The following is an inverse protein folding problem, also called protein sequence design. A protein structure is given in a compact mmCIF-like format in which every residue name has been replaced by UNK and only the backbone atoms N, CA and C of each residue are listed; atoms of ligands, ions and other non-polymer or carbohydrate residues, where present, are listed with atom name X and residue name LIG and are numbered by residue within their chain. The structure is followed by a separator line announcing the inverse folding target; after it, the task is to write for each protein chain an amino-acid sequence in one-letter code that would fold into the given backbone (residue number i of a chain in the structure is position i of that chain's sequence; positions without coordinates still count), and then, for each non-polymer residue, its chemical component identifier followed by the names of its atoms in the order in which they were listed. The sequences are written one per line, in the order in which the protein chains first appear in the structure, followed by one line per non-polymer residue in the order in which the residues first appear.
data_IF_507565252191
#
_entry.id   IF_507565252191
#
_cell.length_a   1.000
_cell.length_b   1.000
_cell.length_c   1.000
_cell.angle_alpha   90.00
_cell.angle_beta   90.00
_cell.angle_gamma   90.00
#
_symmetry.space_group_name_H-M   'P 1'
#
loop_
_entity.id
_entity.type
_entity.pdbx_description
1 polymer ?
#
# COMPACT_ATOMS: atom_id res chain seq x y z
N UNK A 1 8.45 -8.67 -1.34
CA UNK A 1 8.34 -10.05 -2.24
C UNK A 1 6.71 -9.43 -2.57
N UNK A 2 5.14 -9.10 -1.92
CA UNK A 2 4.15 -8.94 -2.05
C UNK A 2 3.81 -8.17 -3.25
N UNK A 3 4.65 -7.16 -3.21
CA UNK A 3 4.43 -5.69 -4.18
C UNK A 3 5.47 -6.35 -5.59
N UNK A 4 6.50 -6.97 -5.43
CA UNK A 4 7.45 -7.55 -6.44
C UNK A 4 6.35 -8.40 -7.69
N UNK A 5 5.54 -9.18 -7.19
CA UNK A 5 4.86 -10.38 -7.08
C UNK A 5 3.41 -9.33 -8.18
N UNK A 6 3.12 -8.50 -7.19
CA UNK A 6 2.30 -7.71 -7.80
C UNK A 6 2.84 -6.91 -9.28
N UNK A 7 3.72 -6.73 -9.24
CA UNK A 7 3.82 -6.05 -10.63
C UNK A 7 4.45 -6.96 -11.33
N UNK A 8 4.85 -8.34 -11.18
CA UNK A 8 4.81 -9.09 -11.84
C UNK A 8 3.73 -9.97 -12.46
N UNK A 9 2.82 -10.00 -12.19
CA UNK A 9 1.37 -10.08 -12.22
C UNK A 9 0.18 -9.40 -13.51
N UNK A 10 0.83 -7.53 -13.13
CA UNK A 10 0.38 -6.49 -13.76
C UNK A 10 1.32 -6.80 -15.56
N UNK A 11 2.57 -7.51 -14.86
CA UNK A 11 3.61 -7.17 -16.77
C UNK A 11 3.28 -8.64 -17.04
N UNK A 12 2.39 -9.45 -16.52
CA UNK A 12 2.36 -10.71 -17.34
C UNK A 12 0.76 -10.86 -17.96
N UNK A 13 0.24 -10.03 -17.40
CA UNK A 13 -1.72 -9.70 -18.07
C UNK A 13 -2.26 -10.98 -18.49
N UNK A 14 -2.37 -11.90 -17.99
CA UNK A 14 -2.85 -13.36 -18.77
C UNK A 14 -4.32 -13.62 -17.64
N UNK A 15 -4.36 -12.64 -16.77
CA UNK A 15 -5.64 -13.12 -16.49
C UNK A 15 -6.22 -11.78 -15.69
N UNK A 16 -7.34 -11.37 -15.67
CA UNK A 16 -8.10 -9.94 -15.32
C UNK A 16 -8.26 -10.02 -13.68
N UNK A 17 -7.27 -9.37 -13.08
CA UNK A 17 -7.11 -8.93 -11.77
C UNK A 17 -8.17 -7.89 -11.07
N UNK A 18 -8.98 -8.63 -9.75
CA UNK A 18 -9.64 -7.84 -9.08
C UNK A 18 -9.19 -6.17 -8.58
N UNK A 19 -7.91 -6.11 -8.35
CA UNK A 19 -6.90 -4.84 -7.92
C UNK A 19 -5.78 -5.03 -7.81
N UNK A 20 -4.72 -4.13 -7.23
CA UNK A 20 -3.77 -4.24 -6.93
C UNK A 20 -3.24 -4.72 -5.30
N UNK A 21 -2.72 -5.58 -5.18
CA UNK A 21 -1.80 -5.99 -3.94
C UNK A 21 -0.79 -4.83 -3.30
N UNK A 22 -0.81 -4.08 -2.30
CA UNK A 22 0.28 -3.48 -1.37
C UNK A 22 0.52 -4.14 -0.67
N UNK A 23 1.70 -4.46 0.13
CA UNK A 23 2.13 -4.52 1.26
C UNK A 23 3.47 -3.49 1.64
N UNK A 24 3.60 -2.85 3.31
CA UNK A 24 4.35 -2.31 3.72
C UNK A 24 4.42 -3.02 5.31
N UNK A 25 5.58 -2.77 5.53
CA UNK A 25 5.82 -3.02 7.23
C UNK A 25 5.74 -2.04 7.91
N UNK A 26 5.24 -2.34 8.89
CA UNK A 26 5.14 -0.87 10.38
C UNK A 26 6.21 -1.61 11.67
N UNK A 27 6.82 -0.92 12.16
CA UNK A 27 7.12 -1.11 13.66
C UNK A 27 6.45 -0.11 14.47
N UNK A 28 6.50 -0.09 16.04
CA UNK A 28 5.83 0.29 16.87
C UNK A 28 8.13 0.78 17.61
N UNK A 29 8.14 2.10 17.83
CA UNK A 29 9.37 2.08 18.83
C UNK A 29 8.92 1.66 20.62
N UNK A 30 10.14 1.52 21.49
CA UNK A 30 9.62 1.01 22.72
C UNK A 30 8.87 2.79 23.36
N UNK A 31 9.14 3.53 22.83
CA UNK A 31 8.71 5.19 23.09
C UNK A 31 7.10 5.15 22.61
N UNK A 32 6.34 4.09 21.70
CA UNK A 32 5.40 3.85 21.61
C UNK A 32 4.85 4.98 19.67
N UNK A 33 6.12 5.08 18.89
CA UNK A 33 5.86 5.60 18.12
C UNK A 33 5.75 5.05 16.86
N UNK A 34 4.77 4.85 15.63
CA UNK A 34 4.89 3.83 14.92
C UNK A 34 5.62 4.69 13.22
N UNK A 35 6.27 3.67 12.51
CA UNK A 35 7.42 3.65 11.61
C UNK A 35 6.68 2.98 10.53
N UNK A 36 6.45 3.59 9.44
CA UNK A 36 6.15 2.97 8.23
C UNK A 36 7.54 2.28 7.13
N UNK A 37 7.91 1.15 7.11
CA UNK A 37 9.13 0.51 6.48
C UNK A 37 10.09 0.91 6.82
N UNK A 38 10.65 0.59 8.49
CA UNK A 38 11.41 0.52 9.36
C UNK A 38 13.26 -0.15 8.38
N UNK A 39 14.01 0.98 8.89
CA UNK A 39 15.19 -0.04 8.59
C UNK A 39 15.67 -0.48 9.37
N UNK A 40 16.32 -2.27 8.50
CA UNK A 40 16.66 -3.46 9.80
C UNK A 40 17.90 -2.69 10.30
N UNK A 41 18.63 -1.42 10.18
CA UNK A 41 20.09 -1.48 11.08
C UNK A 41 19.99 -0.20 11.90
N UNK A 42 19.03 -0.23 11.90
CA UNK A 42 18.55 1.49 12.70
C UNK A 42 17.99 1.11 14.12
N UNK A 43 16.79 -0.06 14.12
CA UNK A 43 15.80 -0.21 15.08
C UNK A 43 16.03 -1.83 15.92
N UNK A 44 17.01 -1.78 16.47
CA UNK A 44 17.14 -3.20 17.39
C UNK A 44 15.94 -2.86 18.55
N UNK A 45 15.00 -1.82 18.63
CA UNK A 45 14.23 -1.37 19.73
C UNK A 45 12.75 -1.29 19.29
N UNK A 46 12.19 -2.21 18.60
CA UNK A 46 10.62 -2.22 18.73
C UNK A 46 9.54 -3.11 19.49
N UNK A 47 8.78 -2.47 20.59
CA UNK A 47 8.06 -2.95 21.23
C UNK A 47 6.91 -3.38 20.26
N UNK A 48 6.60 -3.57 19.29
CA UNK A 48 5.73 -4.05 17.84
C UNK A 48 6.02 -4.00 17.32
N UNK A 49 6.10 -5.03 16.07
CA UNK A 49 6.14 -5.14 14.57
C UNK A 49 5.31 -5.92 13.58
N UNK A 50 4.97 -5.56 12.39
CA UNK A 50 4.52 -6.35 11.26
C UNK A 50 4.26 -5.81 9.96
N UNK A 51 3.83 -6.79 8.94
CA UNK A 51 3.47 -6.16 7.79
C UNK A 51 2.53 -6.41 7.42
N UNK A 52 1.48 -5.81 6.73
CA UNK A 52 0.06 -5.01 5.99
C UNK A 52 -0.25 -5.78 4.57
N UNK A 53 -1.13 -6.20 4.29
CA UNK A 53 -1.03 -5.81 2.68
C UNK A 53 -2.59 -5.40 2.78
N UNK A 54 -2.81 -4.92 1.56
CA UNK A 54 -4.02 -4.19 1.21
C UNK A 54 -4.36 -4.56 -0.23
N UNK A 55 -5.59 -4.70 -0.86
CA UNK A 55 -6.18 -4.76 -1.98
C UNK A 55 -6.91 -3.48 -2.19
N UNK A 56 -6.30 -2.69 -3.26
CA UNK A 56 -6.49 -1.42 -3.79
C UNK A 56 -7.44 -2.12 -5.51
N UNK A 57 -8.84 -1.98 -5.14
CA UNK A 57 -9.77 -2.58 -6.44
C UNK A 57 -10.25 -1.11 -7.04
N UNK A 58 -10.49 -0.11 -6.35
CA UNK A 58 -11.05 1.20 -6.91
C UNK A 58 -9.68 2.21 -6.55
N UNK A 59 -10.21 3.28 -6.89
CA UNK A 59 -9.23 4.54 -6.68
C UNK A 59 -9.12 5.28 -4.54
N UNK A 60 -11.09 4.64 -4.03
CA UNK A 60 -10.94 5.25 -2.95
C UNK A 60 -10.98 3.96 -1.62
N UNK A 61 -11.17 3.01 -2.60
CA UNK A 61 -11.31 1.35 -1.46
C UNK A 61 -9.95 0.69 -1.60
N UNK A 62 -9.77 0.54 -0.38
CA UNK A 62 -8.57 -0.60 0.02
C UNK A 62 -8.95 -1.48 1.46
N UNK A 63 -8.96 -2.45 1.17
CA UNK A 63 -9.22 -3.76 1.66
C UNK A 63 -8.05 -4.32 2.50
N UNK A 64 -7.76 -4.44 3.92
CA UNK A 64 -6.67 -5.30 4.32
C UNK A 64 -7.14 -6.52 4.22
N UNK A 65 -6.39 -7.59 3.41
CA UNK A 65 -6.16 -9.07 3.19
C UNK A 65 -5.43 -9.94 3.99
N UNK A 66 -4.48 -9.16 4.40
CA UNK A 66 -3.53 -10.14 5.25
C UNK A 66 -2.54 -9.21 6.20
N UNK A 67 -2.41 -9.91 7.47
CA UNK A 67 -1.53 -8.67 8.29
C UNK A 67 -1.04 -9.90 9.16
N UNK A 68 0.32 -9.33 9.80
CA UNK A 68 0.72 -10.37 10.96
C UNK A 68 1.58 -9.32 12.11
N UNK A 69 0.77 -8.79 12.31
CA UNK A 69 1.20 -7.63 13.36
C UNK A 69 1.39 -8.60 14.50
N UNK A 70 2.65 -8.22 15.43
CA UNK A 70 2.90 -8.89 16.95
C UNK A 70 3.43 -7.87 17.29
N UNK A 71 3.11 -8.15 18.88
CA UNK A 71 3.58 -7.19 20.51
C UNK A 71 4.81 -8.29 20.79
N UNK A 72 5.55 -7.86 21.03
CA UNK A 72 7.13 -8.55 21.83
C UNK A 72 6.87 -8.34 23.27
N UNK A 73 5.32 -7.51 23.81
CA UNK A 73 5.55 -7.52 25.49
C UNK A 73 4.33 -8.90 25.57
N UNK A 74 3.58 -9.23 24.58
CA UNK A 74 2.80 -10.96 24.98
C UNK A 74 1.75 -10.57 24.19
N UNK A 75 0.88 -9.19 24.78
CA UNK A 75 -0.55 -8.69 24.75
C UNK A 75 -0.40 -8.24 23.14
N UNK A 76 -1.41 -8.24 22.66
CA UNK A 76 -1.84 -7.46 21.34
C UNK A 76 -2.94 -6.78 21.70
N UNK A 77 -2.75 -5.14 22.02
CA UNK A 77 -3.72 -4.43 22.06
C UNK A 77 -4.15 -3.73 21.09
N UNK A 78 -5.93 -3.88 20.86
CA UNK A 78 -6.68 -4.12 19.84
C UNK A 78 -5.77 -2.32 19.15
N UNK A 79 -6.20 -1.03 19.85
CA UNK A 79 -5.79 -0.11 19.65
C UNK A 79 -4.29 0.22 18.40
N UNK A 80 -3.46 -0.42 19.10
CA UNK A 80 -2.26 -0.38 18.48
C UNK A 80 -2.24 -1.15 17.41
N UNK A 81 -2.81 -1.76 17.38
CA UNK A 81 -3.38 -2.73 15.95
C UNK A 81 -3.89 -2.08 15.08
N UNK A 82 -4.99 -0.94 15.39
CA UNK A 82 -5.64 -0.49 14.53
C UNK A 82 -4.98 0.57 14.42
N UNK A 83 -4.65 1.46 15.42
CA UNK A 83 -3.03 2.59 14.46
C UNK A 83 -2.24 2.37 13.27
N UNK A 84 -1.71 0.97 13.80
CA UNK A 84 -0.84 0.35 12.77
C UNK A 84 -1.25 0.23 11.50
N UNK A 85 -2.58 -0.54 11.75
CA UNK A 85 -3.36 -0.75 10.28
C UNK A 85 -3.20 0.40 9.68
N UNK A 86 -4.34 1.55 10.31
CA UNK A 86 -4.16 3.06 9.83
C UNK A 86 -3.14 3.50 8.95
N UNK A 87 -1.73 3.59 9.80
CA UNK A 87 -0.39 3.73 9.32
C UNK A 87 0.00 3.27 7.91
N UNK A 88 -0.37 1.66 7.94
CA UNK A 88 0.66 1.24 6.88
C UNK A 88 -0.78 1.28 5.88
N UNK A 89 -2.15 0.93 5.78
CA UNK A 89 -3.09 1.93 4.95
C UNK A 89 -2.54 3.25 4.05
N UNK A 90 -2.05 4.27 4.76
CA UNK A 90 -1.71 4.91 4.24
C UNK A 90 -0.37 5.03 3.34
N UNK A 91 0.47 4.17 4.09
CA UNK A 91 1.68 3.52 3.35
C UNK A 91 1.62 2.90 2.13
N UNK A 92 0.74 1.82 2.27
CA UNK A 92 0.51 1.09 0.94
C UNK A 92 -0.26 1.86 -0.50
N UNK A 93 -1.06 2.85 0.51
CA UNK A 93 -1.54 4.01 -0.43
C UNK A 93 -0.31 4.34 -1.68
N UNK A 94 0.81 5.07 -1.13
CA UNK A 94 1.97 5.81 -1.66
C UNK A 94 2.53 4.80 -2.39
N UNK A 95 2.86 3.53 -2.17
CA UNK A 95 3.22 2.21 -2.74
C UNK A 95 2.56 2.40 -3.86
N UNK A 96 0.96 2.46 -4.04
CA UNK A 96 -0.20 1.94 -4.96
C UNK A 96 -0.18 2.89 -6.44
N UNK A 97 -0.16 4.26 -5.57
CA UNK A 97 0.30 5.09 -6.59
C UNK A 97 1.69 5.31 -7.31
N UNK A 98 2.94 4.88 -6.92
CA UNK A 98 3.96 4.40 -7.51
C UNK A 98 3.67 2.94 -8.45
N UNK A 99 3.38 2.41 -8.36
CA UNK A 99 2.62 1.47 -8.99
C UNK A 99 2.48 1.57 -10.15
N UNK A 100 0.74 2.26 -10.11
CA UNK A 100 -0.29 2.94 -11.04
C UNK A 100 1.13 3.84 -11.86
N UNK A 101 1.61 4.72 -11.67
CA UNK A 101 2.23 5.53 -12.53
C UNK A 101 3.47 5.16 -13.36
N UNK A 102 4.04 3.85 -12.66
CA UNK A 102 5.26 2.64 -13.32
C UNK A 102 4.36 2.27 -14.64
N UNK A 103 3.25 1.56 -14.13
CA UNK A 103 2.50 1.12 -15.12
C UNK A 103 2.01 1.86 -16.40
N UNK A 104 1.29 3.10 -15.59
CA UNK A 104 1.10 4.06 -16.86
C UNK A 104 2.19 4.92 -18.01
N UNK A 105 3.34 4.91 -17.32
CA UNK A 105 4.33 4.96 -18.15
C UNK A 105 4.98 3.90 -19.29
N UNK A 106 4.77 2.82 -18.62
CA UNK A 106 4.93 1.67 -19.46
C UNK A 106 4.04 1.42 -20.68
N UNK A 107 2.96 1.56 -20.41
CA UNK A 107 1.71 1.12 -21.72
C UNK A 107 1.71 2.53 -22.56
N UNK A 108 2.62 3.35 -22.17
CA UNK A 108 2.71 4.70 -22.83
C UNK A 108 0.71 5.44 -23.15
N UNK A 109 -0.11 5.62 -21.71
CA UNK A 109 -1.17 5.39 -21.47
C UNK A 109 -1.06 7.15 -20.92
N UNK A 110 -1.20 8.41 -21.95
CA UNK A 110 -1.42 9.69 -21.56
C UNK A 110 -2.85 9.71 -20.91
N UNK A 111 -3.35 10.12 -20.20
CA UNK A 111 -4.47 10.34 -19.93
C UNK A 111 -5.24 11.28 -20.49
N UNK A 112 -6.17 11.12 -21.32
CA UNK A 112 -7.22 11.60 -22.25
C UNK A 112 -7.51 13.06 -21.29
N UNK A 113 -7.22 14.12 -21.82
CA UNK A 113 -7.84 15.12 -21.18
C UNK A 113 -9.00 15.40 -22.25
N UNK A 114 -10.08 15.29 -21.12
CA UNK A 114 -11.47 15.82 -21.45
C UNK A 114 -11.15 16.70 -22.47
N UNK A 115 -11.28 16.99 -23.40
CA UNK A 115 -11.18 18.38 -24.50
C UNK A 115 -12.54 18.53 -23.99
N UNK A 116 -13.04 19.42 -23.53
CA UNK A 116 -14.11 20.00 -23.33
C UNK A 116 -14.45 20.70 -24.82
N UNK A 117 -15.20 19.90 -25.67
CA UNK A 117 -15.75 20.36 -26.77
C UNK A 117 -16.44 21.74 -26.56
N UNK A 118 -16.22 23.14 -26.23
CA UNK A 118 -16.60 24.00 -26.83
C UNK A 118 -17.74 24.05 -27.92
N UNK A 119 -19.04 23.72 -28.00
CA UNK A 119 -19.29 23.75 -29.19
C UNK A 119 -19.38 25.53 -29.84
N UNK A 120 -19.23 25.22 -30.85
CA UNK A 120 -19.33 26.58 -31.54
C UNK A 120 -21.04 26.62 -32.10
N UNK A 121 -21.76 27.69 -31.34
CA UNK A 121 -22.85 27.99 -31.27
C UNK A 121 -22.61 28.80 -32.98
N UNK A 122 -22.70 28.65 -34.14
CA UNK A 122 -23.34 29.21 -35.36
C UNK A 122 -24.67 29.74 -35.53
#
# INVERSE_FOLDING_TARGET
MVNASTLAFLNASSVPLRGVVCAVSVGMSRGGKLIVNPEEEGEGNFSASGCFAFLFSEVTVATCVWSNWRSFSGNIDENEFQEAKSLALSGTKEVWVGMKKLVERREGWTPLRLKVVEGVLG
#
